data_IF_356719223034
#
_entry.id   IF_356719223034
#
_cell.length_a   1.000
_cell.length_b   1.000
_cell.length_c   1.000
_cell.angle_alpha   90.00
_cell.angle_beta   90.00
_cell.angle_gamma   90.00
#
_symmetry.space_group_name_H-M   'P 1'
#
loop_
_entity.id
_entity.type
_entity.pdbx_description
1 polymer ?
#
# COMPACT_ATOMS: atom_id res chain seq x y z
N UNK A 1 -72.88 -1.28 -12.31
CA UNK A 1 -72.95 0.59 -12.51
C UNK A 1 -71.74 0.92 -12.29
N UNK A 2 -70.20 1.13 -12.61
CA UNK A 2 -69.37 0.90 -13.29
C UNK A 2 -68.19 0.60 -12.86
N UNK A 3 -67.19 -0.45 -14.15
CA UNK A 3 -66.02 -0.94 -13.86
C UNK A 3 -65.07 0.10 -13.58
N UNK A 4 -64.07 0.19 -13.04
CA UNK A 4 -62.72 0.39 -13.27
C UNK A 4 -61.32 -0.09 -12.76
N UNK A 5 -60.67 -0.79 -13.63
CA UNK A 5 -59.35 -1.27 -13.54
C UNK A 5 -58.21 -0.14 -13.31
N UNK A 6 -57.23 -0.23 -12.41
CA UNK A 6 -56.24 0.19 -12.91
C UNK A 6 -54.76 -0.83 -12.17
N UNK A 7 -54.50 -1.59 -13.32
CA UNK A 7 -53.53 -1.78 -13.39
C UNK A 7 -52.13 -1.61 -12.68
N UNK A 8 -52.04 -2.35 -12.04
CA UNK A 8 -50.46 -3.08 -11.10
C UNK A 8 -49.88 -3.47 -12.35
N UNK A 9 -49.42 -2.82 -13.54
CA UNK A 9 -48.72 -3.44 -14.67
C UNK A 9 -47.25 -2.74 -14.16
N UNK A 10 -46.99 -3.04 -13.04
CA UNK A 10 -45.38 -3.40 -12.66
C UNK A 10 -44.79 -5.00 -13.30
N UNK A 11 -44.36 -5.33 -14.42
CA UNK A 11 -44.18 -6.37 -14.83
C UNK A 11 -42.74 -7.26 -14.28
N UNK A 12 -42.84 -8.42 -14.08
CA UNK A 12 -42.21 -9.44 -13.47
C UNK A 12 -40.67 -9.09 -14.35
N UNK A 13 -40.29 -8.11 -15.03
CA UNK A 13 -39.12 -8.05 -15.15
C UNK A 13 -38.22 -8.11 -14.18
N UNK A 14 -38.18 -9.21 -13.41
CA UNK A 14 -37.52 -10.35 -12.69
C UNK A 14 -36.18 -9.19 -12.86
N UNK A 15 -35.05 -9.37 -11.68
CA UNK A 15 -33.37 -9.06 -11.50
C UNK A 15 -32.36 -9.93 -12.32
N UNK A 16 -32.88 -10.94 -13.37
CA UNK A 16 -32.36 -11.52 -14.47
C UNK A 16 -32.13 -10.43 -15.61
N UNK A 17 -32.83 -9.34 -15.93
CA UNK A 17 -32.09 -8.59 -17.25
C UNK A 17 -31.24 -7.75 -16.96
N UNK A 18 -30.58 -7.84 -15.54
CA UNK A 18 -29.68 -6.79 -15.07
C UNK A 18 -28.03 -7.95 -14.82
N UNK A 19 -28.27 -9.47 -15.73
CA UNK A 19 -27.10 -10.14 -16.42
C UNK A 19 -26.40 -9.60 -17.26
N UNK A 20 -25.28 -9.04 -17.46
CA UNK A 20 -24.31 -9.18 -18.43
C UNK A 20 -24.71 -8.61 -19.73
N UNK A 21 -24.04 -6.98 -19.62
CA UNK A 21 -24.34 -6.39 -20.63
C UNK A 21 -23.33 -6.79 -21.93
N UNK A 22 -22.80 -7.68 -21.50
CA UNK A 22 -21.48 -8.25 -22.32
C UNK A 22 -21.15 -9.97 -21.72
N UNK A 23 -21.04 -10.57 -23.07
CA UNK A 23 -20.29 -12.18 -22.80
C UNK A 23 -19.11 -11.85 -22.22
N UNK A 24 -18.10 -12.84 -21.55
CA UNK A 24 -16.68 -12.43 -21.74
C UNK A 24 -16.10 -12.60 -22.83
N UNK A 25 -16.48 -13.09 -23.99
CA UNK A 25 -16.35 -13.50 -25.18
C UNK A 25 -16.23 -11.82 -25.73
N UNK A 26 -17.05 -11.42 -26.05
CA UNK A 26 -17.82 -10.15 -26.81
C UNK A 26 -16.70 -9.17 -25.75
N UNK A 27 -16.62 -9.17 -24.40
CA UNK A 27 -15.85 -8.25 -23.74
C UNK A 27 -14.53 -8.25 -24.21
N UNK A 28 -13.74 -9.28 -24.39
CA UNK A 28 -12.21 -9.54 -24.44
C UNK A 28 -11.97 -9.56 -26.24
N UNK A 29 -12.86 -9.44 -26.99
CA UNK A 29 -12.99 -9.26 -28.33
C UNK A 29 -13.07 -7.54 -28.58
N UNK A 30 -13.55 -7.23 -27.54
CA UNK A 30 -13.38 -5.85 -27.64
C UNK A 30 -12.09 -5.18 -27.13
N UNK A 31 -11.87 -5.85 -26.29
CA UNK A 31 -10.52 -4.66 -25.42
C UNK A 31 -9.23 -5.59 -26.50
N UNK A 32 -9.46 -6.72 -27.27
CA UNK A 32 -8.30 -7.11 -28.21
C UNK A 32 -8.07 -5.79 -29.54
N UNK A 33 -9.45 -5.54 -29.94
CA UNK A 33 -9.17 -4.16 -30.79
C UNK A 33 -9.32 -3.27 -30.25
N UNK A 34 -10.03 -2.69 -29.66
CA UNK A 34 -9.11 -1.36 -28.90
C UNK A 34 -9.76 -1.43 -27.22
N UNK A 35 -8.52 -0.83 -26.60
CA UNK A 35 -8.69 -0.71 -25.10
C UNK A 35 -9.39 0.36 -24.98
N UNK A 36 -9.00 1.66 -25.79
CA UNK A 36 -9.64 2.85 -25.69
C UNK A 36 -11.21 3.06 -25.82
N UNK A 37 -11.40 2.05 -27.53
CA UNK A 37 -12.34 1.37 -27.46
C UNK A 37 -13.53 0.90 -26.47
N UNK A 38 -12.89 -0.38 -25.48
CA UNK A 38 -13.63 -0.72 -24.15
C UNK A 38 -13.91 0.32 -23.34
N UNK A 39 -13.18 1.25 -22.82
CA UNK A 39 -13.21 2.11 -22.08
C UNK A 39 -13.94 3.30 -22.39
N UNK A 40 -14.41 3.87 -23.56
CA UNK A 40 -15.15 4.85 -23.75
C UNK A 40 -16.60 4.23 -24.49
N UNK A 41 -16.88 2.92 -24.82
CA UNK A 41 -18.31 2.22 -24.54
C UNK A 41 -19.27 1.93 -23.84
N UNK A 42 -17.84 1.77 -22.80
CA UNK A 42 -18.91 0.92 -21.12
C UNK A 42 -18.78 1.92 -20.13
N UNK A 43 -17.68 2.60 -19.82
CA UNK A 43 -17.83 3.52 -19.06
C UNK A 43 -17.29 4.86 -18.90
N UNK A 44 -17.81 5.69 -19.61
CA UNK A 44 -17.50 7.11 -20.08
C UNK A 44 -17.29 7.97 -19.34
N UNK A 45 -16.15 8.71 -18.67
CA UNK A 45 -15.73 8.83 -17.47
C UNK A 45 -15.53 8.70 -16.15
N UNK A 46 -15.89 7.80 -15.85
CA UNK A 46 -15.85 6.89 -14.18
C UNK A 46 -15.23 5.22 -14.63
N UNK A 47 -14.08 5.26 -15.09
CA UNK A 47 -13.29 4.21 -14.87
C UNK A 47 -12.26 3.79 -13.73
N UNK A 48 -13.18 2.88 -12.67
CA UNK A 48 -12.47 3.07 -11.50
C UNK A 48 -12.82 1.27 -11.15
N UNK A 49 -11.78 0.24 -10.48
CA UNK A 49 -11.98 -1.00 -10.39
C UNK A 49 -13.32 -1.70 -10.16
N UNK A 50 -13.92 -1.27 -9.09
CA UNK A 50 -15.11 -1.36 -8.40
C UNK A 50 -16.55 -1.29 -9.82
N UNK A 51 -16.34 0.23 -10.80
CA UNK A 51 -16.97 0.24 -11.88
C UNK A 51 -17.24 -0.70 -12.76
N UNK A 52 -15.70 -1.31 -12.92
CA UNK A 52 -15.58 -2.80 -13.68
C UNK A 52 -16.03 -4.02 -13.31
N UNK A 53 -15.80 -4.20 -11.81
CA UNK A 53 -16.51 -4.99 -11.11
C UNK A 53 -17.88 -5.17 -11.58
N UNK A 54 -18.77 -4.45 -11.31
CA UNK A 54 -19.77 -4.40 -11.30
C UNK A 54 -20.31 -4.57 -12.63
N UNK A 55 -19.46 -3.88 -13.57
CA UNK A 55 -20.37 -4.14 -14.90
C UNK A 55 -19.73 -5.14 -15.80
N UNK A 56 -18.24 -5.83 -15.64
CA UNK A 56 -17.81 -6.82 -16.14
C UNK A 56 -18.00 -8.03 -15.84
N UNK A 57 -18.14 -8.08 -14.26
CA UNK A 57 -18.02 -9.35 -13.53
C UNK A 57 -17.44 -10.32 -14.11
N UNK A 58 -16.03 -9.93 -14.71
CA UNK A 58 -15.25 -10.75 -14.97
C UNK A 58 -14.59 -12.43 -14.06
N UNK A 59 -14.42 -11.53 -13.04
CA UNK A 59 -13.93 -12.20 -11.47
C UNK A 59 -15.05 -13.61 -11.37
N UNK A 60 -16.21 -13.45 -12.16
CA UNK A 60 -17.37 -14.14 -11.87
C UNK A 60 -17.41 -15.18 -13.70
N UNK A 61 -17.62 -14.49 -14.90
CA UNK A 61 -18.11 -14.98 -15.92
C UNK A 61 -16.62 -16.13 -16.78
N UNK A 62 -15.84 -15.74 -15.71
CA UNK A 62 -14.55 -16.47 -16.04
C UNK A 62 -14.68 -17.94 -15.87
N UNK A 63 -14.95 -18.17 -15.06
CA UNK A 63 -15.20 -19.60 -13.67
C UNK A 63 -16.71 -19.85 -13.73
N UNK A 64 -17.57 -19.11 -14.08
CA UNK A 64 -19.01 -19.41 -14.38
C UNK A 64 -19.57 -19.43 -15.56
N UNK A 65 -20.32 -20.75 -15.98
CA UNK A 65 -20.98 -20.70 -16.86
C UNK A 65 -22.70 -20.11 -16.29
N UNK A 66 -23.13 -18.93 -16.72
CA UNK A 66 -24.43 -18.55 -16.20
C UNK A 66 -25.47 -19.67 -16.93
N UNK A 67 -25.03 -19.61 -17.93
CA UNK A 67 -26.73 -20.58 -18.44
C UNK A 67 -26.57 -21.34 -17.87
N UNK A 68 -25.48 -22.25 -17.17
CA UNK A 68 -25.58 -23.37 -16.32
C UNK A 68 -26.05 -23.71 -15.20
N UNK A 69 -25.51 -22.69 -13.92
CA UNK A 69 -25.74 -22.13 -13.04
C UNK A 69 -27.69 -22.13 -12.83
N UNK A 70 -28.15 -21.18 -13.63
CA UNK A 70 -29.50 -21.14 -14.08
C UNK A 70 -30.43 -22.24 -13.59
N UNK A 71 -29.33 -23.58 -14.14
CA UNK A 71 -30.04 -24.88 -14.37
C UNK A 71 -29.96 -26.05 -13.00
N UNK A 72 -28.95 -25.42 -11.88
CA UNK A 72 -28.65 -26.29 -10.65
C UNK A 72 -27.75 -27.12 -11.32
N UNK A 73 -27.05 -27.25 -12.40
CA UNK A 73 -26.23 -28.40 -13.00
C UNK A 73 -25.00 -27.42 -11.83
N UNK A 74 -23.48 -28.74 -11.60
CA UNK A 74 -22.55 -28.86 -11.04
C UNK A 74 -21.65 -28.63 -11.90
N UNK A 75 -21.72 -29.07 -13.35
CA UNK A 75 -20.47 -28.27 -13.97
C UNK A 75 -20.42 -27.01 -14.51
N UNK A 76 -21.51 -26.22 -14.21
CA UNK A 76 -21.32 -24.66 -14.44
C UNK A 76 -19.39 -23.93 -13.90
N UNK A 77 -19.03 -24.83 -13.28
CA UNK A 77 -18.01 -24.39 -12.57
C UNK A 77 -16.49 -24.37 -12.44
N UNK A 78 -15.99 -24.52 -13.86
CA UNK A 78 -14.95 -24.96 -14.58
C UNK A 78 -14.15 -23.67 -14.73
N UNK A 79 -12.67 -22.99 -14.97
CA UNK A 79 -12.02 -22.07 -15.14
C UNK A 79 -12.00 -22.23 -16.85
N UNK A 80 -12.79 -21.14 -17.60
CA UNK A 80 -12.95 -20.69 -19.30
C UNK A 80 -11.11 -20.56 -19.39
N UNK A 81 -10.70 -21.81 -19.53
CA UNK A 81 -8.93 -21.94 -19.74
C UNK A 81 -8.59 -20.56 -20.85
N UNK A 82 -9.18 -20.77 -22.65
CA UNK A 82 -8.80 -20.09 -23.11
C UNK A 82 -9.16 -18.72 -22.94
N UNK A 83 -9.96 -18.42 -22.31
CA UNK A 83 -10.29 -16.92 -22.08
C UNK A 83 -9.90 -16.59 -20.99
N UNK A 84 -8.99 -17.40 -19.76
CA UNK A 84 -8.05 -16.66 -18.78
C UNK A 84 -6.76 -16.59 -19.99
N UNK A 85 -6.32 -17.32 -21.20
CA UNK A 85 -5.32 -16.90 -21.63
C UNK A 85 -5.44 -15.60 -22.41
N UNK A 86 -6.15 -15.60 -23.14
CA UNK A 86 -7.17 -14.39 -23.96
C UNK A 86 -6.80 -13.19 -22.81
N UNK A 87 -7.45 -12.97 -22.01
CA UNK A 87 -7.17 -12.17 -20.32
C UNK A 87 -5.27 -11.79 -20.07
N UNK A 88 -4.53 -12.77 -20.03
CA UNK A 88 -3.98 -13.12 -19.36
C UNK A 88 -2.64 -12.10 -20.61
N UNK A 89 -2.95 -12.42 -21.44
CA UNK A 89 -2.57 -11.27 -23.17
C UNK A 89 -2.34 -9.94 -23.13
N UNK A 90 -3.88 -9.68 -22.88
CA UNK A 90 -4.22 -8.28 -22.53
C UNK A 90 -3.28 -7.72 -21.18
N UNK A 91 -3.09 -8.33 -20.28
CA UNK A 91 -2.81 -8.32 -18.90
C UNK A 91 -1.06 -7.52 -19.52
N UNK A 92 -0.55 -9.08 -20.22
CA UNK A 92 0.85 -9.20 -20.42
C UNK A 92 0.99 -7.22 -21.49
N UNK A 93 0.28 -6.93 -22.75
CA UNK A 93 0.19 -5.73 -23.41
C UNK A 93 0.34 -4.85 -22.60
N UNK A 94 -0.97 -4.79 -21.00
CA UNK A 94 -1.36 -3.65 -20.74
C UNK A 94 0.21 -3.20 -19.59
N UNK A 95 0.59 -4.53 -19.42
CA UNK A 95 1.83 -4.13 -18.53
C UNK A 95 3.15 -4.13 -19.68
N UNK A 96 3.21 -4.48 -20.94
CA UNK A 96 4.01 -3.60 -21.69
C UNK A 96 4.13 -1.89 -22.13
N UNK A 97 2.99 -0.92 -21.65
CA UNK A 97 2.51 -0.19 -22.26
C UNK A 97 3.48 0.81 -21.00
N UNK A 98 3.83 2.04 -22.09
CA UNK A 98 4.25 2.63 -21.31
C UNK A 98 4.54 4.06 -21.46
N UNK A 99 4.19 5.25 -20.81
CA UNK A 99 3.89 4.58 -19.10
C UNK A 99 2.20 4.19 -19.45
N UNK A 100 2.15 3.05 -18.29
CA UNK A 100 0.51 2.67 -17.82
C UNK A 100 0.01 3.60 -16.74
N UNK A 101 -1.03 4.11 -16.96
CA UNK A 101 -1.09 5.18 -16.39
C UNK A 101 -2.93 5.14 -16.82
N UNK A 102 -3.15 5.98 -15.76
CA UNK A 102 -4.72 6.26 -16.05
C UNK A 102 -6.23 4.81 -15.97
N UNK A 103 -6.44 5.04 -16.49
CA UNK A 103 -8.09 3.81 -16.72
C UNK A 103 -7.19 2.95 -17.36
N UNK A 104 -6.49 2.73 -18.10
CA UNK A 104 -5.57 1.57 -18.50
C UNK A 104 -4.99 0.90 -17.83
N UNK A 105 -4.80 1.71 -16.42
CA UNK A 105 -3.72 0.97 -15.30
C UNK A 105 -4.71 0.57 -14.14
N UNK A 106 -5.98 1.03 -14.08
CA UNK A 106 -7.33 0.56 -13.05
C UNK A 106 -7.93 -1.04 -14.11
N UNK A 107 -7.84 -0.64 -15.15
CA UNK A 107 -8.30 -1.74 -16.12
C UNK A 107 -7.78 -2.83 -16.00
N UNK A 108 -6.19 -3.01 -16.35
CA UNK A 108 -5.14 -3.68 -15.58
C UNK A 108 -4.94 -4.20 -14.42
N UNK A 109 -5.23 -3.45 -13.38
CA UNK A 109 -5.66 -4.12 -11.79
C UNK A 109 -6.59 -4.79 -11.86
N UNK A 110 -7.71 -4.23 -12.54
CA UNK A 110 -9.27 -5.00 -12.33
C UNK A 110 -9.08 -6.52 -13.27
N UNK A 111 -8.58 -6.99 -14.32
CA UNK A 111 -8.16 -7.78 -14.73
C UNK A 111 -7.39 -8.63 -14.40
N UNK A 112 -6.12 -8.08 -13.28
CA UNK A 112 -5.43 -8.76 -13.04
C UNK A 112 -6.60 -9.70 -11.32
N UNK A 113 -7.06 -8.82 -10.95
CA UNK A 113 -7.70 -9.22 -10.19
C UNK A 113 -8.67 -10.24 -10.43
N UNK A 114 -9.50 -10.27 -11.64
CA UNK A 114 -10.49 -10.86 -12.37
C UNK A 114 -10.18 -11.93 -12.47
N UNK A 115 -8.55 -12.29 -12.67
CA UNK A 115 -8.25 -13.64 -12.92
C UNK A 115 -7.78 -14.11 -12.09
N UNK A 116 -8.07 -13.76 -10.59
CA UNK A 116 -7.80 -15.05 -9.22
C UNK A 116 -9.26 -15.64 -9.41
N UNK A 117 -10.67 -15.04 -9.97
CA UNK A 117 -11.77 -16.08 -9.70
C UNK A 117 -12.54 -15.28 -8.47
N UNK A 118 -13.41 -15.70 -7.81
CA UNK A 118 -14.25 -15.52 -7.06
C UNK A 118 -13.47 -15.72 -5.14
N UNK A 119 -13.60 -14.88 -4.29
CA UNK A 119 -13.04 -14.66 -3.14
C UNK A 119 -14.03 -16.69 -2.37
N UNK A 120 -13.07 -17.55 -2.28
CA UNK A 120 -13.22 -19.12 -1.43
C UNK A 120 -14.55 -18.58 -0.37
N UNK A 121 -14.91 -17.51 -0.33
CA UNK A 121 -16.10 -17.43 1.28
C UNK A 121 -16.96 -16.46 0.25
N UNK A 122 -17.02 -16.02 -0.77
CA UNK A 122 -18.20 -15.74 -1.26
C UNK A 122 -19.31 -16.78 -1.83
N UNK A 123 -20.32 -16.39 -0.36
CA UNK A 123 -21.66 -16.73 -0.54
C UNK A 123 -22.43 -16.16 -1.25
N UNK A 124 -22.81 -16.37 -2.77
CA UNK A 124 -23.79 -15.83 -3.42
C UNK A 124 -24.83 -17.32 -3.88
N UNK A 125 -26.34 -16.67 -4.16
CA UNK A 125 -27.39 -18.01 -3.98
C UNK A 125 -27.16 -18.55 -5.29
N UNK A 126 -26.30 -19.13 -5.38
CA UNK A 126 -25.96 -20.64 -6.40
C UNK A 126 -24.73 -20.87 -6.13
N UNK A 127 -24.16 -20.52 -4.69
CA UNK A 127 -22.53 -21.38 -4.20
C UNK A 127 -22.62 -22.06 -3.00
N UNK A 128 -22.99 -23.08 -3.13
CA UNK A 128 -23.13 -24.03 -1.65
C UNK A 128 -21.81 -24.86 -1.36
N UNK A 129 -21.00 -24.74 -1.67
CA UNK A 129 -19.80 -25.27 -1.67
C UNK A 129 -18.31 -24.55 -1.62
N UNK A 130 -17.47 -24.13 -0.64
CA UNK A 130 -15.87 -22.97 -0.91
C UNK A 130 -15.60 -23.86 -2.65
N UNK A 131 -15.26 -22.42 -2.92
CA UNK A 131 -13.48 -22.84 -4.60
C UNK A 131 -12.91 -23.91 -3.72
N UNK A 132 -12.87 -24.57 -4.61
CA UNK A 132 -11.65 -25.82 -4.34
C UNK A 132 -10.33 -24.86 -4.36
N UNK A 133 -8.98 -24.85 -4.25
CA UNK A 133 -8.33 -24.18 -3.88
C UNK A 133 -7.11 -24.90 -5.48
N UNK A 134 -7.94 -24.85 -6.27
CA UNK A 134 -7.06 -24.80 -7.37
C UNK A 134 -6.51 -23.59 -8.40
N UNK A 135 -5.09 -23.97 -7.97
CA UNK A 135 -4.90 -22.42 -8.88
C UNK A 135 -5.17 -21.74 -10.26
N UNK A 136 -6.47 -21.39 -10.62
CA UNK A 136 -6.48 -20.54 -11.65
C UNK A 136 -5.70 -20.31 -12.71
N UNK A 137 -4.52 -19.88 -12.05
CA UNK A 137 -3.70 -18.92 -12.52
C UNK A 137 -1.96 -19.78 -13.00
N UNK A 138 -2.64 -21.29 -12.92
CA UNK A 138 -1.00 -21.81 -13.35
C UNK A 138 -1.08 -21.86 -14.92
N UNK A 139 -2.20 -21.87 -15.36
CA UNK A 139 -2.31 -22.25 -16.93
C UNK A 139 -1.44 -21.13 -17.71
N UNK A 140 -1.68 -20.01 -17.29
CA UNK A 140 -0.69 -18.53 -18.06
C UNK A 140 0.73 -17.85 -16.92
N UNK A 141 0.22 -18.10 -15.82
CA UNK A 141 1.46 -17.82 -14.95
C UNK A 141 2.90 -17.94 -15.22
N UNK A 142 3.62 -18.88 -15.83
CA UNK A 142 4.83 -19.12 -16.51
C UNK A 142 5.26 -17.73 -17.72
N UNK A 143 4.05 -17.32 -18.41
CA UNK A 143 4.13 -16.58 -19.89
C UNK A 143 3.71 -14.82 -19.11
N UNK A 144 3.03 -14.97 -18.26
CA UNK A 144 3.13 -13.71 -17.17
C UNK A 144 4.69 -13.45 -16.42
N UNK A 145 4.93 -14.09 -15.96
CA UNK A 145 6.23 -14.29 -15.01
C UNK A 145 7.39 -13.87 -15.95
N UNK A 146 7.24 -14.60 -17.30
CA UNK A 146 8.41 -14.56 -18.26
C UNK A 146 8.60 -13.11 -18.89
N UNK A 147 6.61 -12.56 -19.10
CA UNK A 147 7.39 -10.82 -19.75
C UNK A 147 6.99 -10.19 -18.70
N UNK A 148 7.05 -10.19 -17.18
CA UNK A 148 7.34 -8.89 -16.29
C UNK A 148 8.99 -9.18 -15.74
N UNK A 149 9.39 -10.40 -15.96
CA UNK A 149 10.58 -10.75 -16.05
C UNK A 149 11.47 -9.65 -16.88
N UNK A 150 10.97 -10.22 -18.35
CA UNK A 150 11.45 -9.45 -19.37
C UNK A 150 11.53 -7.62 -18.82
N UNK A 151 10.28 -7.06 -18.85
CA UNK A 151 9.94 -5.61 -18.39
C UNK A 151 11.47 -5.17 -17.04
N UNK A 152 11.33 -6.10 -15.89
CA UNK A 152 12.22 -5.64 -14.83
C UNK A 152 13.34 -5.75 -15.52
N UNK A 153 13.99 -6.74 -16.10
CA UNK A 153 15.09 -6.51 -16.97
C UNK A 153 15.35 -5.22 -18.13
N UNK A 154 14.36 -4.71 -18.62
CA UNK A 154 14.63 -3.24 -18.95
C UNK A 154 14.52 -2.22 -18.38
N UNK A 155 13.62 -1.96 -17.02
CA UNK A 155 13.96 -0.68 -16.06
C UNK A 155 14.95 -1.26 -15.04
N UNK A 156 15.64 -2.39 -14.99
CA UNK A 156 17.08 -2.53 -14.73
C UNK A 156 18.40 -1.89 -15.10
N UNK A 157 17.89 -1.92 -16.94
CA UNK A 157 18.77 -1.28 -17.58
C UNK A 157 18.83 0.22 -17.95
N UNK A 158 18.02 0.95 -17.40
CA UNK A 158 17.08 2.32 -17.07
C UNK A 158 18.15 3.02 -15.66
N UNK A 159 17.51 1.56 -14.98
CA UNK A 159 18.14 2.56 -13.59
C UNK A 159 19.71 1.88 -13.52
N UNK A 160 20.14 1.08 -14.11
CA UNK A 160 21.71 1.07 -13.96
C UNK A 160 22.59 2.43 -15.02
N UNK A 161 21.86 2.84 -16.15
CA UNK A 161 22.29 3.99 -16.74
C UNK A 161 22.21 5.02 -15.75
N UNK A 162 21.38 5.08 -14.70
CA UNK A 162 21.65 6.58 -14.11
C UNK A 162 22.48 6.34 -12.88
N UNK A 163 22.86 5.08 -12.40
CA UNK A 163 23.32 4.27 -11.33
C UNK A 163 25.45 4.69 -11.90
N UNK A 164 25.88 4.52 -13.13
CA UNK A 164 26.71 4.67 -13.50
C UNK A 164 27.07 6.12 -13.74
N UNK A 165 26.04 7.28 -13.84
CA UNK A 165 26.31 8.53 -13.52
C UNK A 165 26.50 9.20 -12.34
N UNK A 166 26.04 8.38 -11.45
CA UNK A 166 25.91 8.52 -10.05
C UNK A 166 27.69 8.43 -9.75
N UNK A 167 27.82 7.29 -10.27
CA UNK A 167 29.16 6.80 -9.72
C UNK A 167 30.29 7.28 -10.26
N UNK A 168 30.22 7.58 -11.81
CA UNK A 168 31.40 8.23 -12.32
C UNK A 168 31.39 9.56 -12.21
N UNK A 169 30.44 10.56 -11.38
CA UNK A 169 30.67 11.69 -10.79
C UNK A 169 31.29 11.75 -9.28
N UNK A 170 30.46 10.34 -8.75
CA UNK A 170 31.42 10.25 -7.65
C UNK A 170 33.06 9.72 -7.48
N UNK A 171 33.41 9.27 -8.53
CA UNK A 171 34.84 9.02 -8.79
C UNK A 171 35.94 10.35 -9.11
N UNK A 172 34.80 11.28 -9.26
CA UNK A 172 36.02 12.70 -9.39
C UNK A 172 36.43 13.47 -8.10
N UNK A 173 35.89 12.97 -7.12
CA UNK A 173 35.69 13.45 -5.67
C UNK A 173 37.41 13.80 -4.83
N UNK A 174 38.45 12.75 -5.64
CA UNK A 174 39.49 12.81 -5.62
C UNK A 174 40.35 13.90 -5.95
N UNK A 175 40.07 14.94 -6.54
CA UNK A 175 40.72 16.09 -6.79
C UNK A 175 40.77 16.94 -5.91
N UNK A 176 42.07 18.48 -5.78
CA UNK A 176 41.97 18.91 -4.61
C UNK A 176 41.09 19.74 -4.11
N UNK A 177 39.81 19.99 -4.78
CA UNK A 177 38.49 20.55 -4.53
C UNK A 177 37.79 19.84 -5.02
N UNK A 178 37.15 18.82 -4.81
CA UNK A 178 35.50 18.32 -5.22
C UNK A 178 34.56 19.26 -5.06
N UNK A 179 34.01 19.30 -6.32
CA UNK A 179 32.56 20.41 -6.58
C UNK A 179 31.47 19.30 -5.81
N UNK A 180 30.22 20.22 -5.29
CA UNK A 180 29.44 20.02 -4.29
C UNK A 180 28.60 18.94 -5.12
N UNK A 181 28.72 18.19 -6.12
CA UNK A 181 27.87 17.34 -6.79
C UNK A 181 28.64 16.50 -6.51
N UNK A 182 29.69 16.20 -6.99
CA UNK A 182 30.69 14.96 -6.99
C UNK A 182 30.69 14.50 -5.18
N UNK A 183 31.04 15.23 -4.83
CA UNK A 183 31.06 14.84 -2.73
C UNK A 183 29.43 14.29 -2.79
N UNK A 184 28.37 14.73 -2.77
CA UNK A 184 26.92 14.22 -2.85
C UNK A 184 26.94 12.84 -3.32
N UNK A 185 26.92 12.63 -4.39
CA UNK A 185 27.68 11.29 -5.39
C UNK A 185 28.18 10.28 -4.39
N UNK A 186 29.46 11.26 -3.82
CA UNK A 186 29.91 10.01 -3.28
C UNK A 186 29.22 9.49 -1.96
N UNK A 187 29.11 10.45 -1.12
CA UNK A 187 28.27 10.67 0.07
C UNK A 187 26.69 9.73 -0.44
N UNK A 188 26.15 9.63 -0.98
CA UNK A 188 25.33 8.83 -1.41
C UNK A 188 25.49 7.69 -1.36
N UNK A 189 26.61 7.08 -2.37
CA UNK A 189 27.11 5.64 -2.41
C UNK A 189 27.62 5.36 -1.07
N UNK A 190 28.16 5.93 -0.24
CA UNK A 190 28.44 5.45 1.21
C UNK A 190 27.66 5.57 1.89
N UNK A 191 25.97 5.52 1.62
CA UNK A 191 25.34 5.37 2.65
C UNK A 191 25.33 3.79 3.15
N UNK A 192 25.03 3.91 4.76
CA UNK A 192 24.44 2.22 4.71
C UNK A 192 22.91 1.80 4.23
N UNK A 193 23.64 0.40 3.77
CA UNK A 193 22.52 -0.39 3.47
C UNK A 193 21.27 -0.33 4.18
N UNK A 194 21.53 -0.20 5.40
CA UNK A 194 20.06 -0.66 6.30
C UNK A 194 20.87 -0.31 7.76
N UNK A 195 20.65 1.05 8.68
CA UNK A 195 21.18 1.55 10.08
C UNK A 195 19.89 2.31 10.82
N UNK A 196 19.78 1.42 11.79
CA UNK A 196 19.50 2.38 12.83
C UNK A 196 19.88 3.17 13.91
N UNK A 197 19.30 4.14 14.03
CA UNK A 197 20.22 4.72 15.33
C UNK A 197 19.63 5.94 16.17
N UNK A 198 18.63 5.33 17.01
CA UNK A 198 18.77 5.35 18.15
C UNK A 198 19.24 6.98 19.23
N UNK A 199 17.85 7.91 19.68
CA UNK A 199 19.37 8.66 20.33
C UNK A 199 20.06 8.65 21.31
N UNK A 200 20.75 8.75 22.07
CA UNK A 200 21.60 8.66 23.33
C UNK A 200 20.33 8.73 24.39
N UNK A 201 19.70 9.93 24.85
CA UNK A 201 18.81 9.80 25.68
C UNK A 201 17.60 9.00 25.88
N UNK A 202 17.13 8.34 24.31
CA UNK A 202 16.19 7.69 24.52
C UNK A 202 16.81 6.12 25.08
N UNK A 203 17.73 5.59 25.15
CA UNK A 203 18.19 4.57 25.18
C UNK A 203 18.95 4.32 27.13
N UNK A 204 18.27 5.17 27.56
CA UNK A 204 18.00 4.77 29.29
C UNK A 204 17.11 4.03 29.18
N UNK A 205 15.70 4.01 27.91
CA UNK A 205 14.69 2.63 28.49
C UNK A 205 15.38 1.70 27.40
N UNK A 206 14.82 0.47 28.59
CA UNK A 206 15.69 -0.34 27.77
C UNK A 206 15.01 -0.92 26.78
N UNK A 207 14.17 -1.04 26.37
CA UNK A 207 13.21 -1.00 24.95
C UNK A 207 14.04 -0.31 23.74
N UNK A 208 14.30 0.84 23.95
CA UNK A 208 15.24 1.41 23.27
C UNK A 208 16.52 0.70 22.85
N UNK A 209 17.42 0.87 23.44
CA UNK A 209 18.48 0.02 24.07
C UNK A 209 18.44 -1.54 23.21
N UNK A 210 17.55 -2.36 23.07
CA UNK A 210 16.92 -3.47 22.32
C UNK A 210 16.77 -3.14 20.76
N UNK A 211 16.12 -1.78 20.57
CA UNK A 211 15.94 -1.79 19.41
C UNK A 211 17.22 -1.52 18.84
N UNK A 212 18.22 -0.46 19.24
CA UNK A 212 19.42 -0.14 18.82
C UNK A 212 20.65 -1.12 18.43
N UNK A 213 20.51 -2.12 19.44
CA UNK A 213 21.44 -3.29 19.80
C UNK A 213 20.97 -4.31 18.55
N UNK A 214 19.39 -4.22 18.27
CA UNK A 214 19.15 -5.70 17.04
C UNK A 214 19.25 -4.86 15.96
N UNK A 215 18.97 -3.45 15.92
CA UNK A 215 18.86 -3.16 14.29
C UNK A 215 17.34 -2.94 13.73
N UNK A 216 16.92 -3.61 14.68
CA UNK A 216 15.42 -3.51 14.66
C UNK A 216 14.43 -2.10 15.24
N UNK A 217 13.87 -1.95 14.53
CA UNK A 217 12.59 -1.06 14.83
C UNK A 217 11.56 -1.70 14.99
N UNK A 218 10.98 -0.97 16.09
CA UNK A 218 9.18 -1.48 16.33
C UNK A 218 8.57 -0.11 17.11
N UNK A 219 7.12 -0.36 17.27
CA UNK A 219 6.58 1.32 17.61
C UNK A 219 5.49 0.83 18.41
N UNK A 220 5.29 0.64 19.58
CA UNK A 220 3.93 0.81 20.37
C UNK A 220 3.66 1.54 20.77
N UNK A 221 2.65 2.35 20.28
CA UNK A 221 1.72 2.93 20.74
C UNK A 221 0.89 3.34 21.90
N UNK A 222 1.15 4.08 22.74
CA UNK A 222 0.97 4.02 24.20
C UNK A 222 -0.48 3.95 24.99
N UNK A 223 -2.10 3.90 23.97
CA UNK A 223 -2.87 3.33 23.92
C UNK A 223 -3.23 1.76 23.42
N UNK A 224 -2.14 1.33 22.91
CA UNK A 224 -2.18 -0.10 22.73
C UNK A 224 -1.29 -1.11 24.01
N UNK A 225 -0.64 -0.44 24.33
CA UNK A 225 0.32 -0.81 25.54
C UNK A 225 -0.48 -0.79 26.84
N UNK A 226 -1.91 -0.32 27.10
CA UNK A 226 -2.87 -0.69 28.45
C UNK A 226 -3.66 -1.57 27.73
N UNK A 227 -4.03 -2.57 26.66
CA UNK A 227 -4.80 -3.14 26.61
C UNK A 227 -4.47 -4.65 27.38
N UNK A 228 -4.91 -5.17 28.38
CA UNK A 228 -4.78 -6.35 29.35
C UNK A 228 -5.41 -7.29 28.53
N UNK A 229 -7.10 -7.21 28.02
CA UNK A 229 -8.11 -7.87 27.49
C UNK A 229 -9.16 -7.80 26.69
N UNK A 230 -9.81 -7.99 26.64
CA UNK A 230 -11.47 -7.62 25.30
C UNK A 230 -11.62 -6.56 25.94
N UNK A 231 -12.02 -6.19 27.32
CA UNK A 231 -12.72 -5.05 27.84
C UNK A 231 -11.59 -3.76 27.56
N UNK A 232 -10.59 -3.63 28.10
CA UNK A 232 -9.44 -2.91 27.71
C UNK A 232 -9.09 -2.91 26.17
N UNK A 233 -9.51 -3.74 25.13
CA UNK A 233 -9.15 -3.60 24.09
C UNK A 233 -10.28 -2.62 23.48
N UNK A 234 -11.91 -3.10 23.92
CA UNK A 234 -12.78 -2.42 23.28
C UNK A 234 -12.92 -0.89 23.66
N UNK A 235 -12.27 -0.58 25.10
CA UNK A 235 -12.31 1.00 25.76
C UNK A 235 -11.22 0.99 24.44
N UNK A 236 -10.01 1.17 24.62
CA UNK A 236 -9.32 1.97 23.61
C UNK A 236 -9.53 1.65 22.29
N UNK A 237 -10.18 0.86 21.51
CA UNK A 237 -10.78 1.34 20.02
C UNK A 237 -11.60 2.23 20.16
N UNK A 238 -12.99 2.38 20.82
CA UNK A 238 -13.33 3.05 21.17
C UNK A 238 -12.91 4.50 21.11
N UNK A 239 -12.03 4.59 21.63
CA UNK A 239 -11.23 6.02 22.15
C UNK A 239 -10.61 6.64 21.27
N UNK A 240 -10.33 5.70 20.51
CA UNK A 240 -9.57 5.68 18.50
C UNK A 240 -10.83 6.70 17.76
N UNK A 241 -12.13 5.68 17.81
CA UNK A 241 -12.41 5.90 17.08
C UNK A 241 -13.91 7.33 16.67
N UNK A 242 -13.62 8.26 17.92
CA UNK A 242 -14.84 8.80 18.20
C UNK A 242 -14.49 10.25 17.72
N UNK A 243 -13.99 11.12 16.91
CA UNK A 243 -13.93 12.08 16.21
C UNK A 243 -13.85 11.17 14.97
N UNK A 244 -13.30 10.41 13.89
CA UNK A 244 -13.20 10.26 12.64
C UNK A 244 -14.37 10.14 11.67
N UNK A 245 -15.72 9.92 12.48
CA UNK A 245 -17.01 10.19 11.58
C UNK A 245 -18.06 11.50 11.78
N UNK A 246 -17.55 12.14 12.21
CA UNK A 246 -17.78 13.80 12.46
C UNK A 246 -16.90 14.83 11.78
N UNK A 247 -16.01 14.46 11.61
CA UNK A 247 -14.56 15.50 10.83
C UNK A 247 -14.29 15.31 9.41
N UNK A 248 -14.01 13.97 9.12
CA UNK A 248 -12.83 13.32 8.38
C UNK A 248 -14.04 12.45 7.24
N UNK A 249 -13.97 12.95 6.02
CA UNK A 249 -14.77 12.60 4.53
C UNK A 249 -14.35 10.85 4.25
N UNK A 250 -13.83 10.38 4.86
CA UNK A 250 -13.13 8.79 4.83
C UNK A 250 -13.88 8.05 3.88
N UNK A 251 -12.92 7.22 3.06
CA UNK A 251 -13.92 6.99 2.21
C UNK A 251 -14.72 5.65 2.91
N UNK A 252 -15.52 5.18 2.24
CA UNK A 252 -16.59 4.18 2.94
C UNK A 252 -16.13 3.28 3.49
N UNK A 253 -15.21 2.71 2.85
CA UNK A 253 -14.19 1.31 2.75
C UNK A 253 -13.24 1.12 4.37
N UNK A 254 -12.70 2.62 4.42
CA UNK A 254 -12.00 3.23 5.53
C UNK A 254 -12.83 2.76 6.72
N UNK A 255 -13.89 4.02 6.80
CA UNK A 255 -15.17 3.85 7.72
C UNK A 255 -14.98 2.42 8.59
N UNK A 256 -14.62 1.45 7.58
CA UNK A 256 -15.17 0.18 8.46
C UNK A 256 -14.19 -0.67 9.16
N UNK A 257 -13.06 0.15 9.44
CA UNK A 257 -12.35 -0.30 10.23
C UNK A 257 -12.32 0.25 11.53
N UNK A 258 -12.89 1.61 11.36
CA UNK A 258 -13.25 1.78 13.04
C UNK A 258 -13.88 1.27 13.84
N UNK A 259 -13.57 1.48 14.86
CA UNK A 259 -14.65 1.09 16.09
C UNK A 259 -15.29 2.34 17.03
N UNK A 260 -16.04 2.64 15.95
CA UNK A 260 -17.21 4.11 16.68
C UNK A 260 -17.80 3.86 17.97
N UNK A 261 -18.33 2.38 18.24
CA UNK A 261 -19.51 2.57 19.60
C UNK A 261 -19.24 0.69 19.27
N UNK A 262 -20.24 0.31 20.65
CA UNK A 262 -19.94 -1.01 21.67
C UNK A 262 -20.67 -1.92 20.38
N UNK A 263 -22.16 -1.29 19.36
CA UNK A 263 -22.22 -2.41 18.62
C UNK A 263 -21.43 -2.55 17.46
N UNK A 264 -20.39 -1.85 17.19
CA UNK A 264 -19.78 -2.11 15.70
C UNK A 264 -18.83 -3.20 16.87
N UNK A 265 -18.12 -2.74 17.67
CA UNK A 265 -16.96 -4.00 18.81
C UNK A 265 -17.95 -4.92 18.71
N UNK A 266 -19.25 -5.30 19.61
CA UNK A 266 -19.99 -6.49 19.40
C UNK A 266 -20.51 -7.35 17.95
N UNK A 267 -20.41 -6.52 17.04
CA UNK A 267 -20.55 -6.91 15.74
C UNK A 267 -18.73 -7.53 15.14
N UNK A 268 -17.81 -7.35 15.45
CA UNK A 268 -16.08 -7.94 15.25
C UNK A 268 -15.96 -8.98 16.00
N UNK A 269 -16.55 -9.18 17.40
CA UNK A 269 -16.31 -10.25 18.42
C UNK A 269 -17.20 -11.31 18.41
N UNK A 270 -18.15 -11.13 17.78
CA UNK A 270 -19.55 -11.90 18.20
C UNK A 270 -20.49 -12.58 16.60
N UNK A 271 -19.89 -11.66 15.87
CA UNK A 271 -20.33 -11.63 14.69
C UNK A 271 -19.37 -12.09 13.62
N UNK A 272 -18.26 -11.07 13.62
CA UNK A 272 -17.29 -11.71 12.63
C UNK A 272 -15.94 -12.63 13.29
N UNK A 273 -15.81 -12.85 14.60
CA UNK A 273 -14.72 -13.57 15.08
C UNK A 273 -13.49 -13.22 15.30
N UNK A 274 -13.44 -11.69 15.04
CA UNK A 274 -12.56 -11.17 15.04
C UNK A 274 -11.55 -11.35 16.16
N UNK A 275 -10.12 -12.41 15.61
CA UNK A 275 -8.84 -12.57 16.52
C UNK A 275 -8.33 -10.94 16.76
N UNK A 276 -7.97 -10.69 18.51
CA UNK A 276 -6.79 -10.00 19.06
C UNK A 276 -6.37 -9.46 18.33
N UNK A 277 -5.26 -10.05 17.52
CA UNK A 277 -4.18 -9.61 16.04
C UNK A 277 -4.96 -8.37 15.59
N UNK A 278 -5.83 -8.93 14.55
CA UNK A 278 -6.84 -8.33 13.60
C UNK A 278 -7.29 -6.80 14.71
N UNK A 279 -7.89 -6.87 15.40
CA UNK A 279 -8.42 -5.59 16.84
C UNK A 279 -7.41 -4.55 17.06
N UNK A 280 -5.73 -5.53 17.38
CA UNK A 280 -4.58 -4.52 16.99
C UNK A 280 -4.47 -3.59 16.21
N UNK A 281 -4.42 -4.42 14.58
CA UNK A 281 -4.43 -3.90 13.32
C UNK A 281 -5.36 -2.75 12.94
N UNK A 282 -6.64 -3.22 13.41
CA UNK A 282 -7.90 -1.93 13.27
C UNK A 282 -7.07 -0.96 14.34
N UNK A 283 -7.09 -0.96 15.76
CA UNK A 283 -6.83 0.13 16.13
C UNK A 283 -5.37 0.91 15.42
N UNK A 284 -4.47 0.37 14.87
CA UNK A 284 -3.50 0.96 14.65
C UNK A 284 -3.50 1.84 13.13
N UNK A 285 -4.60 1.28 12.45
CA UNK A 285 -5.05 1.82 11.29
C UNK A 285 -5.55 2.80 11.75
N UNK A 286 -6.63 3.18 12.16
CA UNK A 286 -7.50 3.81 13.08
C UNK A 286 -6.64 4.91 12.98
N UNK A 287 -5.24 4.84 14.29
CA UNK A 287 -4.24 5.32 15.02
C UNK A 287 -3.70 6.01 13.61
N UNK A 288 -3.12 5.65 12.79
CA UNK A 288 -2.62 5.62 11.53
C UNK A 288 -3.34 7.05 10.85
N UNK A 289 -4.19 6.75 10.69
CA UNK A 289 -5.33 7.59 10.17
C UNK A 289 -5.66 9.32 10.94
N UNK A 290 -5.71 9.45 12.34
CA UNK A 290 -5.79 10.26 13.03
C UNK A 290 -4.26 11.00 12.70
N UNK A 291 -2.74 10.17 13.08
CA UNK A 291 -1.42 10.92 12.78
C UNK A 291 -1.31 11.31 11.55
N UNK A 292 -2.40 10.64 10.15
CA UNK A 292 -1.31 10.53 8.81
C UNK A 292 -1.29 12.39 8.24
N UNK A 293 -2.40 13.13 8.37
CA UNK A 293 -1.94 14.34 7.77
C UNK A 293 -0.81 14.72 8.31
N UNK A 294 -1.19 14.87 9.71
CA UNK A 294 -0.12 15.81 10.72
C UNK A 294 1.51 15.45 10.87
N UNK A 295 1.41 13.82 10.21
CA UNK A 295 2.35 13.40 10.20
C UNK A 295 3.41 14.07 8.43
N UNK A 296 2.33 13.93 7.70
CA UNK A 296 2.85 14.76 5.88
C UNK A 296 3.31 15.81 6.17
N UNK A 297 2.11 16.49 7.08
CA UNK A 297 2.82 18.09 6.82
C UNK A 297 3.78 18.35 7.71
N UNK A 298 4.03 18.25 8.87
CA UNK A 298 5.29 17.94 9.57
C UNK A 298 6.30 17.81 9.28
N UNK A 299 6.28 16.24 7.81
CA UNK A 299 7.86 16.07 7.10
C UNK A 299 7.98 17.15 5.97
N UNK A 300 6.50 17.14 5.13
CA UNK A 300 6.65 18.55 4.17
C UNK A 300 7.64 19.84 4.88
N UNK A 301 7.16 20.29 6.05
CA UNK A 301 7.87 21.91 6.32
C UNK A 301 8.71 21.26 6.17
N UNK A 302 9.79 19.94 7.14
CA UNK A 302 11.46 19.71 7.42
C UNK A 302 11.85 20.15 5.46
N UNK A 303 11.18 18.91 4.77
CA UNK A 303 11.78 19.92 3.47
C UNK A 303 11.79 20.77 2.87
N UNK A 304 10.10 21.50 3.16
CA UNK A 304 10.84 22.79 2.84
C UNK A 304 11.22 23.78 2.68
N UNK A 305 11.89 23.86 4.80
CA UNK A 305 12.76 24.46 4.87
C UNK A 305 14.31 24.29 4.05
N UNK A 306 14.89 23.09 3.96
CA UNK A 306 16.14 22.68 3.55
C UNK A 306 15.40 23.23 2.17
N UNK A 307 14.81 23.01 1.23
CA UNK A 307 14.35 23.47 -0.24
C UNK A 307 14.44 25.07 -0.17
N UNK A 308 13.95 25.81 0.81
CA UNK A 308 14.19 27.43 0.51
C UNK A 308 15.78 27.38 1.16
N UNK A 309 16.23 26.78 2.38
CA UNK A 309 17.67 27.11 3.20
C UNK A 309 18.61 27.12 1.47
N UNK A 310 19.08 25.88 1.24
CA UNK A 310 19.32 25.52 0.08
C UNK A 310 19.28 26.03 -1.62
N UNK A 311 18.04 26.27 -1.96
CA UNK A 311 17.50 26.38 -3.03
C UNK A 311 17.31 25.23 -3.60
N UNK A 312 16.67 23.95 -3.45
CA UNK A 312 16.54 22.65 -3.91
C UNK A 312 14.92 23.23 -4.60
N UNK A 313 15.28 22.40 -6.07
CA UNK A 313 14.31 21.90 -6.32
C UNK A 313 13.61 20.68 -6.06
N UNK A 314 12.43 20.53 -4.82
CA UNK A 314 12.06 19.40 -4.46
C UNK A 314 10.26 19.25 -5.09
N UNK A 315 9.77 18.17 -5.33
CA UNK A 315 8.73 17.78 -5.91
C UNK A 315 8.12 17.26 -4.43
N UNK A 316 6.86 17.54 -3.81
CA UNK A 316 6.10 17.17 -3.05
C UNK A 316 4.45 16.76 -2.85
N UNK A 317 4.25 15.44 -2.04
CA UNK A 317 3.32 15.07 -3.12
C UNK A 317 1.90 16.39 -2.41
N UNK A 318 0.94 16.44 -3.74
CA UNK A 318 -0.14 17.57 -3.71
C UNK A 318 -0.85 17.20 -2.22
N UNK A 319 -1.36 16.30 -2.67
CA UNK A 319 -2.35 15.20 -1.87
C UNK A 319 -1.90 14.54 -0.70
N UNK A 320 -2.66 14.30 0.16
CA UNK A 320 -2.32 13.51 1.90
C UNK A 320 -2.16 11.80 1.30
N UNK A 321 -1.25 11.26 0.87
CA UNK A 321 -0.84 9.75 0.84
C UNK A 321 -2.04 9.05 2.11
N UNK A 322 -3.10 8.17 1.42
CA UNK A 322 -3.59 7.35 2.45
C UNK A 322 -2.76 6.39 3.03
N UNK A 323 -3.48 6.41 4.54
CA UNK A 323 -2.55 5.36 5.43
C UNK A 323 -2.82 4.22 5.14
N UNK A 324 -1.98 3.27 4.97
CA UNK A 324 -2.33 1.93 4.75
C UNK A 324 -3.63 0.98 5.05
N UNK A 325 -4.21 0.51 4.30
CA UNK A 325 -5.54 -0.31 4.62
C UNK A 325 -4.92 -1.62 5.65
N UNK A 326 -6.36 -1.85 6.43
CA UNK A 326 -6.32 -3.46 6.76
C UNK A 326 -5.69 -4.31 6.42
N UNK A 327 -6.25 -4.64 5.10
CA UNK A 327 -5.84 -6.18 4.74
C UNK A 327 -4.49 -6.29 4.14
N UNK A 328 -3.75 -4.94 3.94
CA UNK A 328 -2.35 -4.79 3.89
C UNK A 328 -2.01 -4.64 5.33
N UNK A 329 -2.00 -4.77 6.15
CA UNK A 329 -0.92 -4.96 7.38
C UNK A 329 -1.13 -6.08 8.03
N UNK A 330 -2.66 -6.61 7.97
CA UNK A 330 -2.69 -8.14 7.90
C UNK A 330 -1.82 -9.02 7.16
N UNK A 331 -1.70 -9.23 6.34
CA UNK A 331 -0.74 -9.82 5.33
C UNK A 331 0.84 -9.23 5.92
N UNK A 332 1.41 -8.55 6.12
CA UNK A 332 2.83 -8.12 6.81
C UNK A 332 2.67 -8.30 8.07
N UNK A 333 1.50 -8.47 9.25
CA UNK A 333 1.83 -8.38 10.03
C UNK A 333 1.80 -10.36 10.19
N UNK A 334 1.40 -11.39 9.67
CA UNK A 334 1.85 -12.16 8.93
C UNK A 334 3.22 -12.72 9.05
N UNK A 335 4.01 -11.92 8.17
CA UNK A 335 5.67 -12.17 7.67
C UNK A 335 6.17 -11.77 9.06
N UNK A 336 5.65 -10.33 9.59
CA UNK A 336 6.42 -10.04 11.02
C UNK A 336 6.44 -11.13 11.93
N UNK A 337 5.38 -12.35 11.69
CA UNK A 337 5.20 -13.28 13.22
C UNK A 337 5.94 -14.60 12.73
N UNK A 338 6.08 -14.66 11.19
CA UNK A 338 6.87 -15.52 10.66
C UNK A 338 8.63 -15.63 10.89
N UNK A 339 8.51 -13.98 10.72
CA UNK A 339 10.02 -13.92 11.37
C UNK A 339 10.28 -13.50 12.40
N UNK A 340 9.74 -13.31 13.65
CA UNK A 340 10.43 -12.67 14.61
C UNK A 340 8.86 -12.77 15.90
N UNK A 341 8.37 -14.10 15.88
CA UNK A 341 7.88 -14.71 16.95
C UNK A 341 8.30 -15.05 18.41
N UNK A 342 9.42 -14.89 17.92
CA UNK A 342 10.19 -15.90 19.83
C UNK A 342 10.53 -14.66 20.30
N UNK A 343 10.72 -12.70 19.74
CA UNK A 343 11.43 -11.64 19.89
C UNK A 343 10.80 -11.14 21.28
N UNK A 344 11.36 -10.90 22.38
CA UNK A 344 11.29 -10.68 23.23
C UNK A 344 11.47 -9.41 23.67
N UNK A 345 10.74 -8.31 24.20
CA UNK A 345 10.78 -6.54 24.58
C UNK A 345 10.75 -6.45 25.16
N UNK A 346 11.68 -5.84 26.21
CA UNK A 346 11.58 -4.91 27.87
C UNK A 346 10.84 -4.14 27.51
N UNK A 347 9.98 -4.15 28.24
CA UNK A 347 8.77 -3.31 29.24
C UNK A 347 7.27 -3.54 28.28
N UNK A 348 7.08 -5.22 27.77
CA UNK A 348 6.24 -5.57 26.93
C UNK A 348 6.06 -7.23 27.94
N UNK A 349 4.45 -7.41 28.13
CA UNK A 349 4.11 -8.36 28.71
C UNK A 349 4.20 -9.61 27.35
N UNK A 350 4.65 -10.73 28.17
CA UNK A 350 4.41 -11.97 26.84
C UNK A 350 3.11 -12.43 26.72
N UNK A 351 2.16 -12.36 27.44
CA UNK A 351 0.75 -12.32 26.83
C UNK A 351 0.18 -11.19 25.62
N UNK A 352 0.84 -10.49 25.26
CA UNK A 352 0.54 -8.98 24.90
C UNK A 352 1.26 -9.06 23.42
N UNK A 353 2.42 -9.49 23.32
CA UNK A 353 3.35 -9.92 22.16
C UNK A 353 2.92 -11.01 20.79
N UNK A 354 2.14 -11.97 21.50
CA UNK A 354 1.62 -12.40 19.94
C UNK A 354 0.47 -11.89 19.23
N UNK A 355 0.23 -10.46 19.93
CA UNK A 355 -1.10 -10.23 19.37
C UNK A 355 -0.60 -8.43 18.64
N UNK A 356 0.58 -8.40 18.88
CA UNK A 356 1.41 -7.05 19.12
C UNK A 356 2.21 -6.83 17.49
N UNK A 357 2.06 -8.13 16.63
CA UNK A 357 3.43 -8.24 15.14
C UNK A 357 2.79 -6.85 14.58
N UNK A 358 2.02 -6.58 14.37
CA UNK A 358 1.12 -5.53 13.65
C UNK A 358 2.15 -4.24 13.79
N UNK A 359 2.85 -3.54 14.65
CA UNK A 359 4.17 -2.43 15.21
C UNK A 359 4.77 -2.88 14.83
N UNK A 360 5.13 -3.81 14.10
CA UNK A 360 6.45 -4.00 13.60
C UNK A 360 6.80 -3.08 11.75
N UNK A 361 4.92 -2.57 11.48
CA UNK A 361 4.74 -2.09 10.14
C UNK A 361 5.03 -0.83 10.64
N UNK A 362 6.10 0.13 10.02
CA UNK A 362 6.36 1.43 10.17
C UNK A 362 6.09 2.18 8.93
N UNK A 363 5.39 1.72 8.02
CA UNK A 363 5.08 2.59 6.99
C UNK A 363 3.72 2.83 7.19
N UNK A 364 2.87 2.76 7.85
CA UNK A 364 1.56 2.78 7.36
C UNK A 364 1.14 4.41 7.70
N UNK A 365 1.63 5.20 8.25
CA UNK A 365 1.44 6.88 7.22
C UNK A 365 3.30 6.60 6.85
N UNK A 366 3.26 7.57 5.23
CA UNK A 366 4.17 7.19 4.66
C UNK A 366 3.97 8.66 3.72
N UNK A 367 5.29 8.97 3.08
CA UNK A 367 4.81 10.27 2.18
C UNK A 367 6.84 9.66 1.14
N UNK A 368 6.19 10.38 -0.21
CA UNK A 368 7.49 10.67 -1.08
C UNK A 368 7.94 11.68 -1.53
N UNK A 369 9.52 11.99 -1.11
CA UNK A 369 9.70 13.49 -1.94
C UNK A 369 10.63 13.46 -3.44
N UNK A 370 10.03 14.00 -3.80
CA UNK A 370 11.43 14.16 -5.28
C UNK A 370 12.35 14.65 -5.36
N UNK A 371 13.63 14.42 -5.51
CA UNK A 371 14.75 15.48 -5.26
C UNK A 371 14.98 15.90 -6.92
N UNK A 372 14.42 17.03 -7.40
CA UNK A 372 14.33 17.44 -8.62
C UNK A 372 16.12 18.10 -8.84
N UNK A 373 16.54 18.12 -10.00
CA UNK A 373 17.63 18.93 -10.39
C UNK A 373 17.99 18.58 -12.07
N UNK A 374 18.23 19.53 -12.89
CA UNK A 374 18.82 19.36 -14.51
C UNK A 374 19.82 18.09 -14.91
N UNK A 375 20.53 17.54 -13.82
CA UNK A 375 21.37 16.07 -13.63
C UNK A 375 21.25 14.95 -12.66
N UNK A 376 20.78 14.08 -12.79
CA UNK A 376 21.42 12.95 -11.73
C UNK A 376 22.04 13.28 -10.22
N UNK A 377 23.45 13.61 -10.73
CA UNK A 377 24.56 14.54 -9.75
C UNK A 377 23.91 15.56 -9.37
N UNK A 378 23.29 16.50 -9.42
CA UNK A 378 22.28 17.69 -8.38
C UNK A 378 20.83 17.20 -8.12
N UNK A 379 20.42 16.21 -8.35
CA UNK A 379 19.31 15.37 -7.67
C UNK A 379 19.75 14.39 -6.78
N UNK A 380 21.15 13.97 -6.66
CA UNK A 380 21.67 13.21 -5.68
C UNK A 380 22.11 14.74 -4.67
N UNK A 381 22.87 15.68 -4.98
CA UNK A 381 22.79 16.83 -4.25
C UNK A 381 21.54 16.70 -3.42
N UNK A 382 20.55 17.75 -4.40
CA UNK A 382 19.28 17.64 -3.46
C UNK A 382 18.77 16.56 -2.39
N UNK A 383 19.10 15.16 -2.84
CA UNK A 383 18.83 14.14 -1.83
C UNK A 383 19.95 14.58 -0.73
N UNK A 384 20.99 14.71 -0.61
CA UNK A 384 21.99 14.71 0.33
C UNK A 384 21.82 15.95 1.48
N UNK A 385 21.41 17.02 0.91
CA UNK A 385 20.85 18.28 1.67
C UNK A 385 19.31 17.72 2.23
N UNK A 386 18.61 17.05 2.27
CA UNK A 386 17.46 16.58 2.57
C UNK A 386 17.52 15.99 3.61
N UNK A 387 18.42 14.45 3.49
CA UNK A 387 18.56 13.55 4.55
C UNK A 387 19.58 14.62 5.17
N UNK A 388 20.60 15.36 5.37
CA UNK A 388 21.36 16.10 6.88
C UNK A 388 20.05 16.91 7.41
N UNK A 389 19.03 18.06 6.56
CA UNK A 389 18.15 18.64 7.15
C UNK A 389 16.95 17.36 8.06
N UNK A 390 16.52 16.28 7.48
CA UNK A 390 16.42 15.23 8.46
C UNK A 390 17.19 14.89 9.64
N UNK A 391 18.72 14.49 9.35
CA UNK A 391 19.21 13.86 10.25
C UNK A 391 19.44 14.71 11.26
N UNK A 392 19.21 16.03 11.27
CA UNK A 392 19.88 17.52 12.11
C UNK A 392 18.47 17.35 12.80
N UNK A 393 17.31 16.85 12.64
CA UNK A 393 16.03 17.36 13.38
C UNK A 393 16.21 16.39 14.89
N UNK A 394 15.47 16.82 15.83
CA UNK A 394 15.46 16.32 17.15
C UNK A 394 13.59 16.47 17.82
N UNK A 395 13.41 15.66 18.31
CA UNK A 395 11.86 15.34 19.15
C UNK A 395 11.78 17.10 20.01
N UNK A 396 12.90 17.50 20.33
CA UNK A 396 12.83 18.93 20.97
C UNK A 396 12.01 20.36 20.47
N UNK A 397 12.70 20.06 19.08
CA UNK A 397 13.23 21.42 18.44
C UNK A 397 11.89 21.37 17.75
N UNK A 398 11.90 20.50 16.70
CA UNK A 398 11.13 20.11 15.67
C UNK A 398 10.22 18.96 16.06
N UNK A 399 10.26 18.54 17.20
CA UNK A 399 8.80 16.96 17.38
C UNK A 399 9.12 16.18 16.11
N UNK A 400 10.67 15.90 15.64
CA UNK A 400 10.60 14.92 14.31
C UNK A 400 12.27 14.18 15.02
N UNK A 401 12.49 13.07 14.80
CA UNK A 401 13.63 12.14 14.75
C UNK A 401 13.48 11.61 13.79
N UNK A 402 14.92 11.64 12.97
CA UNK A 402 15.03 10.27 12.27
C UNK A 402 15.65 9.03 13.18
N UNK A 403 14.74 7.63 12.82
CA UNK A 403 15.24 6.70 13.75
C UNK A 403 16.05 5.91 12.72
N UNK A 404 15.91 5.68 11.35
CA UNK A 404 16.59 4.81 10.70
C UNK A 404 16.88 4.96 9.51
N UNK A 405 17.78 4.94 8.23
CA UNK A 405 18.15 5.12 7.33
C UNK A 405 18.48 4.21 6.19
N UNK A 406 17.73 3.66 5.31
CA UNK A 406 18.48 2.62 4.71
C UNK A 406 18.44 3.32 3.05
N UNK A 407 19.44 2.74 2.45
CA UNK A 407 20.05 3.37 1.13
C UNK A 407 19.76 2.22 0.11
N UNK A 408 18.84 2.31 -0.51
CA UNK A 408 19.13 1.38 -1.78
C UNK A 408 20.15 1.90 -2.88
N UNK A 409 20.90 2.52 -2.68
CA UNK A 409 22.54 3.17 -3.07
C UNK A 409 23.55 2.29 -2.86
N UNK A 410 23.24 1.55 -1.74
CA UNK A 410 24.75 1.21 -0.82
C UNK A 410 25.15 0.18 -1.66
N UNK A 411 26.53 -0.43 -1.78
CA UNK A 411 26.72 -1.22 -2.39
C UNK A 411 26.15 -2.67 -2.18
N UNK A 412 26.24 -3.81 -2.84
CA UNK A 412 25.67 -4.60 -2.91
C UNK A 412 24.22 -4.68 -3.17
N UNK A 413 23.71 -3.49 -2.67
CA UNK A 413 22.40 -3.83 -2.86
C UNK A 413 21.79 -3.59 -4.22
N UNK A 414 20.87 -4.88 -4.50
CA UNK A 414 20.23 -4.92 -5.78
C UNK A 414 18.74 -5.25 -5.30
N UNK A 415 18.09 -4.15 -5.81
CA UNK A 415 16.59 -4.26 -5.80
C UNK A 415 16.04 -4.86 -7.57
N UNK A 416 14.72 -5.59 -7.01
CA UNK A 416 14.06 -5.98 -8.56
C UNK A 416 14.21 -4.53 -9.43
N UNK A 417 14.07 -4.45 -10.09
CA UNK A 417 14.26 -3.71 -11.54
C UNK A 417 15.03 -2.87 -11.76
N UNK A 418 16.35 -2.77 -10.68
CA UNK A 418 17.38 -1.55 -10.28
C UNK A 418 17.13 -0.65 -9.62
N UNK A 419 15.76 -0.71 -9.59
CA UNK A 419 15.75 0.57 -8.59
C UNK A 419 16.11 0.83 -7.05
N UNK A 420 16.02 2.21 -7.26
CA UNK A 420 17.03 2.13 -5.65
C UNK A 420 16.40 3.94 -5.63
N UNK A 421 15.92 4.18 -3.74
CA UNK A 421 16.13 5.18 -3.22
C UNK A 421 16.24 5.32 -1.68
N UNK A 422 16.05 6.37 -1.28
CA UNK A 422 16.92 6.64 0.31
C UNK A 422 15.79 6.42 0.87
N UNK A 423 15.69 5.73 2.07
CA UNK A 423 14.38 5.45 2.89
C UNK A 423 14.28 6.14 4.34
N UNK A 424 13.84 6.70 5.08
CA UNK A 424 13.88 6.76 6.33
C UNK A 424 12.71 6.58 7.23
N UNK A 425 12.94 6.44 7.89
CA UNK A 425 11.79 6.02 9.40
C UNK A 425 12.37 7.07 10.15
N UNK A 426 10.85 8.25 10.30
CA UNK A 426 11.02 8.96 11.39
C UNK A 426 10.06 9.19 12.46
N UNK A 427 10.25 9.27 13.95
CA UNK A 427 9.40 9.37 14.42
C UNK A 427 8.58 10.86 14.68
N UNK A 428 7.73 11.07 14.87
CA UNK A 428 7.14 12.51 15.06
C UNK A 428 6.01 12.08 16.60
N UNK A 429 6.68 13.41 16.77
CA UNK A 429 5.13 13.89 18.05
C UNK A 429 4.37 15.02 17.44
N UNK A 430 2.90 14.54 17.24
CA UNK A 430 1.98 15.12 16.21
C UNK A 430 0.67 16.03 17.60
N UNK A 431 1.19 16.16 19.13
CA UNK A 431 0.18 16.63 19.95
C UNK A 431 -0.44 15.45 20.49
N UNK A 432 -1.94 15.82 20.57
CA UNK A 432 -2.36 14.67 21.15
C UNK A 432 -4.10 14.85 20.67
N UNK A 433 -4.44 13.71 20.70
CA UNK A 433 -6.34 13.11 20.09
C UNK A 433 -7.03 13.09 22.08
N UNK A 434 -8.11 14.23 21.62
CA UNK A 434 -8.86 13.97 22.76
C UNK A 434 -10.22 12.68 22.55
N UNK A 435 -9.83 11.87 23.57
CA UNK A 435 -11.00 10.21 23.45
C UNK A 435 -12.31 11.20 24.38
N UNK A 436 -13.70 10.30 23.82
CA UNK A 436 -15.14 10.76 23.75
C UNK A 436 -15.36 10.74 25.69
N UNK A 437 -14.08 10.33 26.63
CA UNK A 437 -14.21 9.86 27.52
C UNK A 437 -13.15 11.10 28.22
N UNK A 438 -12.70 11.70 27.55
CA UNK A 438 -11.45 13.05 28.09
C UNK A 438 -10.31 12.58 27.78
N UNK A 439 -9.95 11.07 28.13
CA UNK A 439 -8.75 11.04 27.81
C UNK A 439 -7.78 11.33 26.62
N UNK A 440 -6.41 11.67 27.01
CA UNK A 440 -5.89 12.41 26.40
C UNK A 440 -4.70 11.33 25.77
N UNK A 441 -4.62 10.96 24.32
CA UNK A 441 -3.82 9.89 23.55
C UNK A 441 -2.99 10.76 22.93
N UNK A 442 -1.51 10.79 23.27
CA UNK A 442 -0.31 10.89 22.42
C UNK A 442 -0.88 10.65 21.03
N UNK A 443 -0.13 11.34 20.12
CA UNK A 443 -0.41 11.34 18.76
C UNK A 443 1.17 11.34 18.42
N UNK A 444 2.16 10.31 18.81
CA UNK A 444 3.03 9.85 18.32
C UNK A 444 3.43 9.19 17.48
N UNK A 445 4.34 8.63 16.06
CA UNK A 445 4.23 7.51 15.59
C UNK A 445 5.54 7.54 14.58
N UNK A 446 6.03 6.18 14.13
CA UNK A 446 7.11 6.19 13.27
C UNK A 446 6.15 5.83 11.98
N UNK A 447 6.72 6.69 11.14
CA UNK A 447 6.35 6.69 9.46
C UNK A 447 7.36 6.96 8.39
N UNK A 448 7.22 6.59 6.98
CA UNK A 448 8.22 6.31 6.18
C UNK A 448 8.13 7.70 5.19
N UNK A 449 9.33 8.08 5.11
CA UNK A 449 9.62 8.90 3.92
C UNK A 449 10.75 8.80 3.05
N UNK A 450 10.46 8.33 1.85
CA UNK A 450 11.44 8.30 1.03
C UNK A 450 11.72 9.23 0.38
N UNK A 451 13.58 9.59 0.27
CA UNK A 451 13.75 10.52 -1.19
C UNK A 451 13.81 10.05 -2.66
N UNK A 452 13.45 9.98 -3.15
CA UNK A 452 13.25 9.71 -4.66
C UNK A 452 13.74 10.58 -5.77
N UNK A 453 15.26 10.40 -6.93
CA UNK A 453 15.79 11.00 -7.59
C UNK A 453 14.93 11.37 -8.36
N UNK A 454 14.32 12.05 -9.21
CA UNK A 454 13.60 12.37 -10.27
C UNK A 454 13.55 11.64 -11.42
N UNK A 455 14.54 11.16 -12.09
CA UNK A 455 15.41 10.60 -13.23
C UNK A 455 14.80 8.73 -12.41
N UNK A 456 15.37 8.98 -11.20
CA UNK A 456 14.43 6.82 -10.99
C UNK A 456 12.86 6.96 -10.46
N UNK A 457 12.23 8.18 -10.46
CA UNK A 457 10.75 8.04 -10.05
C UNK A 457 9.99 8.06 -11.61
N UNK A 458 10.66 8.70 -12.45
CA UNK A 458 10.17 8.28 -13.88
C UNK A 458 10.45 6.97 -14.52
N UNK A 459 11.20 6.48 -13.98
CA UNK A 459 11.62 4.55 -13.61
C UNK A 459 10.38 3.81 -12.84
N UNK A 460 10.04 4.45 -11.87
CA UNK A 460 9.57 3.37 -10.88
C UNK A 460 7.64 3.53 -11.05
N UNK A 461 7.70 4.92 -11.98
CA UNK A 461 6.35 5.19 -11.86
C UNK A 461 6.03 4.08 -13.22
N UNK A 462 6.53 3.85 -14.44
CA UNK A 462 6.28 2.49 -15.18
C UNK A 462 6.57 1.46 -14.64
N UNK A 463 7.36 1.16 -13.60
CA UNK A 463 7.47 -0.42 -13.03
C UNK A 463 6.14 -0.40 -11.78
N UNK A 464 5.42 0.46 -11.47
CA UNK A 464 4.58 0.01 -10.34
C UNK A 464 3.97 -1.25 -10.42
N UNK A 465 3.05 -1.31 -11.59
CA UNK A 465 1.96 -2.63 -11.72
C UNK A 465 3.11 -4.05 -11.99
N UNK A 466 4.11 -3.72 -12.75
CA UNK A 466 5.08 -4.57 -13.01
C UNK A 466 5.50 -5.47 -11.87
N UNK A 467 5.96 -4.49 -10.74
CA UNK A 467 6.45 -4.83 -9.67
C UNK A 467 5.64 -5.61 -8.67
N UNK A 468 4.35 -5.03 -8.26
CA UNK A 468 2.93 -5.47 -8.07
C UNK A 468 2.94 -7.26 -8.72
N UNK A 469 3.14 -7.26 -9.78
CA UNK A 469 2.47 -8.76 -10.30
C UNK A 469 4.03 -9.34 -9.70
N UNK A 470 5.52 -9.23 -9.84
CA UNK A 470 6.66 -9.50 -9.36
C UNK A 470 6.64 -10.33 -7.88
N UNK A 471 6.06 -9.65 -6.99
CA UNK A 471 5.63 -9.48 -5.58
C UNK A 471 4.82 -10.46 -5.33
N UNK A 472 3.97 -11.29 -6.24
CA UNK A 472 2.82 -12.03 -6.01
C UNK A 472 1.83 -11.41 -5.49
N UNK A 473 1.53 -10.36 -5.56
CA UNK A 473 0.59 -9.84 -5.11
C UNK A 473 -1.23 -9.90 -6.12
N UNK A 474 -0.63 -10.63 -6.83
CA UNK A 474 -1.59 -11.71 -7.81
C UNK A 474 -1.74 -13.01 -7.34
N UNK A 475 -0.94 -13.61 -6.58
CA UNK A 475 -0.77 -14.69 -5.62
C UNK A 475 -2.10 -14.94 -4.74
#
# INVERSE_FOLDING_TARGET
MIHSKSESGLSEATSSEFLLRFSPEELLDKAEESLEGLLEEVLPGKATPEAFEMHFRLHESLFFNPRMAIHGAHEGRAPRKHLLMRLAKLIIGLLKTDPLKGEKKHLAKYFLQASKGPNSSAACAHVFQPWEIEDNRATYRSELMEAVSQQLGEFAAACNELRAAIDECAAQDGGEEPDAASAACASLCRLPNDRVKVPTSWREDPFWEVVQLRGVLRFDPGWAQEITDGASCCLQLLRLGVPLHQEAGLPQDDATCSVTNLAKYSELRQVRHAPMQELFARGYVTYSHLCNKKFQDKMKQVAQRAAKAAGLEVGLPEETVAAKRLPRIMEKTREAQEERSDWAWPGRREDYLPFSHCFYILDTVRMSVVCGGASVPEQTACCMRLLEEFAACTTKADGVCLLRQKSGFADGVNGAGGYADVKMLCYADLGVHHAFDGTEIPLQIIGEVQLILEDYKQVKDRMHLVYEVNRGSFD
#
